data_IF_219720111763
#
_entry.id   IF_219720111763
#
_cell.length_a   1.000
_cell.length_b   1.000
_cell.length_c   1.000
_cell.angle_alpha   90.00
_cell.angle_beta   90.00
_cell.angle_gamma   90.00
#
_symmetry.space_group_name_H-M   'P 1'
#
loop_
_entity.id
_entity.type
_entity.pdbx_description
1 polymer ?
#
# COMPACT_ATOMS: atom_id res chain seq x y z
N UNK A 1 44.17 -10.94 22.34
CA UNK A 1 43.80 -10.50 21.70
C UNK A 1 43.56 -9.42 21.69
N UNK A 2 44.03 -8.44 20.82
CA UNK A 2 43.64 -6.80 20.76
C UNK A 2 42.23 -7.04 20.47
N UNK A 3 41.17 -6.15 21.27
CA UNK A 3 40.10 -5.94 20.57
C UNK A 3 39.87 -4.56 20.11
N UNK A 4 41.06 -3.28 19.68
CA UNK A 4 40.80 -3.09 18.89
C UNK A 4 40.46 -3.34 17.46
N UNK A 5 39.43 -2.41 16.85
CA UNK A 5 38.93 -2.38 15.73
C UNK A 5 37.76 -3.54 15.69
N UNK A 6 37.59 -4.29 16.83
CA UNK A 6 36.56 -5.36 17.06
C UNK A 6 35.23 -3.90 17.54
N UNK A 7 34.01 -4.67 16.88
CA UNK A 7 33.02 -4.21 17.55
C UNK A 7 32.35 -4.33 18.85
N UNK A 8 31.95 -3.32 19.68
CA UNK A 8 31.53 -4.07 21.01
C UNK A 8 29.91 -4.59 21.23
N UNK A 9 29.70 -5.73 21.30
CA UNK A 9 28.73 -6.66 21.75
C UNK A 9 27.21 -6.04 21.86
N UNK A 10 28.16 -5.24 23.34
CA UNK A 10 26.80 -4.96 24.44
C UNK A 10 27.54 -3.53 24.81
N UNK A 11 26.61 -2.93 25.75
CA UNK A 11 27.30 -1.77 26.78
C UNK A 11 27.96 -1.48 27.31
N UNK A 12 29.13 -0.59 26.98
CA UNK A 12 30.17 -1.20 28.14
C UNK A 12 30.10 -0.32 29.43
N UNK A 13 29.75 -0.15 30.51
CA UNK A 13 29.86 0.69 31.45
C UNK A 13 30.33 1.03 32.86
N UNK A 14 30.90 2.00 33.63
CA UNK A 14 31.68 2.24 34.79
C UNK A 14 30.58 1.32 35.80
N UNK A 15 31.50 1.37 36.99
CA UNK A 15 30.62 1.07 38.17
C UNK A 15 29.62 1.99 38.82
N UNK A 16 29.48 3.15 38.30
CA UNK A 16 28.35 4.08 38.52
C UNK A 16 26.96 4.07 37.46
N UNK A 17 26.96 2.70 36.47
CA UNK A 17 26.47 2.77 35.68
C UNK A 17 26.41 4.00 34.62
N UNK A 18 27.07 4.71 34.16
CA UNK A 18 27.43 5.24 33.01
C UNK A 18 28.08 4.70 32.01
N UNK A 19 27.41 4.75 30.74
CA UNK A 19 27.90 4.14 29.92
C UNK A 19 29.22 4.82 29.07
N UNK A 20 30.21 3.88 28.72
CA UNK A 20 31.58 3.96 28.95
C UNK A 20 31.48 4.20 27.01
N UNK A 21 31.06 2.68 26.57
CA UNK A 21 30.81 2.13 25.05
C UNK A 21 29.44 1.65 24.86
N UNK A 22 29.21 2.42 23.60
CA UNK A 22 28.05 2.01 22.81
C UNK A 22 28.43 0.81 22.45
N UNK A 23 26.89 -0.19 22.44
CA UNK A 23 27.13 -1.25 21.27
C UNK A 23 27.01 -0.89 19.96
N UNK A 24 27.57 -1.85 19.32
CA UNK A 24 27.94 -1.52 17.84
C UNK A 24 29.17 -0.42 17.86
N UNK A 25 29.28 -0.33 18.30
CA UNK A 25 30.56 0.86 18.21
C UNK A 25 31.78 -0.07 18.08
N UNK A 26 32.61 0.77 17.05
CA UNK A 26 33.99 -0.03 16.77
C UNK A 26 34.84 0.74 17.39
N UNK A 27 35.55 -0.36 18.77
CA UNK A 27 36.72 -0.37 19.49
C UNK A 27 38.15 1.00 18.88
N UNK A 28 38.10 2.03 19.86
CA UNK A 28 39.55 2.52 18.85
C UNK A 28 40.57 1.82 20.41
N UNK A 29 41.78 2.43 20.41
CA UNK A 29 43.14 2.12 21.08
C UNK A 29 42.86 3.13 22.55
N UNK A 30 42.18 4.16 22.47
CA UNK A 30 41.77 4.95 23.64
C UNK A 30 40.55 4.30 24.57
N UNK A 31 39.27 3.70 23.78
CA UNK A 31 38.21 2.63 24.15
C UNK A 31 39.28 1.81 25.23
N UNK A 32 39.85 0.73 24.18
CA UNK A 32 40.15 0.09 25.39
C UNK A 32 41.55 0.22 26.10
N UNK A 33 42.06 1.47 26.05
CA UNK A 33 43.04 1.92 27.83
C UNK A 33 41.47 2.23 28.52
N UNK A 34 40.85 3.02 27.98
CA UNK A 34 39.77 3.18 29.47
C UNK A 34 39.06 2.05 29.97
N UNK A 35 38.71 1.01 29.26
CA UNK A 35 38.08 0.11 29.63
C UNK A 35 38.94 -0.62 30.41
N UNK A 36 40.05 -1.05 30.19
CA UNK A 36 41.20 -1.59 31.12
C UNK A 36 41.23 -0.83 31.96
N UNK A 37 41.21 0.43 32.25
CA UNK A 37 41.32 1.84 33.21
C UNK A 37 40.65 1.29 34.62
N UNK A 38 39.43 1.30 33.69
CA UNK A 38 37.94 0.81 34.73
C UNK A 38 38.17 -0.56 35.24
N UNK A 39 39.04 -1.19 35.19
CA UNK A 39 39.49 -2.27 35.57
C UNK A 39 38.58 -3.90 35.24
N UNK A 40 37.84 -2.99 33.87
CA UNK A 40 37.42 -4.35 33.36
C UNK A 40 38.15 -5.61 32.68
N UNK A 41 38.27 -6.62 33.11
CA UNK A 41 39.42 -7.66 32.47
C UNK A 41 38.93 -8.46 31.02
N UNK A 42 37.55 -8.49 30.98
CA UNK A 42 36.55 -9.29 29.84
C UNK A 42 35.72 -8.61 29.14
N UNK A 43 35.71 -8.25 27.77
CA UNK A 43 34.29 -7.90 27.06
C UNK A 43 34.14 -9.02 26.20
N UNK A 44 33.34 -8.89 25.68
CA UNK A 44 32.55 -9.59 24.13
C UNK A 44 32.29 -8.79 23.08
N UNK A 45 33.20 -9.05 22.40
CA UNK A 45 33.48 -8.22 20.93
C UNK A 45 33.25 -8.93 19.73
N UNK A 46 32.78 -8.37 18.64
CA UNK A 46 32.45 -9.14 17.17
C UNK A 46 33.98 -8.65 16.44
N UNK A 47 34.39 -9.67 15.65
CA UNK A 47 35.41 -9.30 14.97
C UNK A 47 34.52 -9.72 13.59
N UNK A 48 35.18 -8.60 12.49
CA UNK A 48 34.20 -8.44 11.00
C UNK A 48 34.97 -9.19 10.21
N UNK A 49 35.05 -10.14 9.24
CA UNK A 49 35.94 -10.57 8.74
C UNK A 49 35.82 -9.61 7.51
N UNK A 50 36.87 -9.93 6.60
CA UNK A 50 37.24 -8.93 5.51
C UNK A 50 35.96 -8.58 4.68
N UNK A 51 35.60 -9.74 4.19
CA UNK A 51 34.15 -9.44 3.35
C UNK A 51 33.12 -9.50 4.24
N UNK A 52 32.78 -9.37 5.44
CA UNK A 52 31.50 -8.65 6.03
C UNK A 52 31.29 -7.29 5.47
N UNK A 53 29.96 -7.18 5.52
CA UNK A 53 29.43 -5.78 5.43
C UNK A 53 28.47 -5.73 6.67
N UNK A 54 28.94 -4.06 7.23
CA UNK A 54 28.21 -4.07 8.28
C UNK A 54 26.93 -3.78 8.07
N UNK A 55 26.35 -3.11 9.70
CA UNK A 55 24.76 -3.50 9.48
C UNK A 55 24.11 -2.30 8.72
N UNK A 56 25.11 -1.27 8.87
CA UNK A 56 24.36 -0.40 8.60
C UNK A 56 24.30 -0.36 6.80
N UNK A 57 25.65 -0.15 5.84
CA UNK A 57 25.72 -0.56 4.74
C UNK A 57 25.07 -1.55 4.25
N UNK A 58 24.93 -2.65 4.75
CA UNK A 58 24.28 -3.75 4.48
C UNK A 58 22.44 -3.38 4.71
N UNK A 59 22.08 -2.67 5.43
CA UNK A 59 20.79 -1.90 5.29
C UNK A 59 20.26 -1.01 4.28
N UNK A 60 21.46 -0.27 4.30
CA UNK A 60 21.74 1.02 2.91
C UNK A 60 21.62 0.34 1.57
N UNK A 61 22.18 -1.32 1.50
CA UNK A 61 22.03 -1.91 0.60
C UNK A 61 20.83 -2.54 0.17
N UNK A 62 20.23 -3.11 0.98
CA UNK A 62 18.99 -3.48 1.02
C UNK A 62 17.74 -3.01 0.86
N UNK A 63 18.11 -1.54 1.15
CA UNK A 63 16.63 -0.50 1.21
C UNK A 63 17.54 0.11 -0.35
N UNK A 64 17.81 -0.11 -0.82
CA UNK A 64 18.00 0.81 -2.01
C UNK A 64 17.75 -0.69 -2.86
N UNK A 65 18.12 -1.49 -3.22
CA UNK A 65 17.70 -2.70 -3.99
C UNK A 65 16.09 -2.88 -4.08
N UNK A 66 15.33 -2.26 -2.85
CA UNK A 66 14.10 -2.75 -2.26
C UNK A 66 13.35 -1.75 -3.01
N UNK A 67 13.81 -0.59 -2.86
CA UNK A 67 13.35 1.27 -3.36
C UNK A 67 13.25 0.80 -4.91
N UNK A 68 11.96 0.99 -5.22
CA UNK A 68 11.56 1.11 -7.23
C UNK A 68 10.67 2.11 -7.21
N UNK A 69 10.08 2.36 -8.40
CA UNK A 69 9.86 3.59 -8.68
C UNK A 69 8.56 4.19 -8.08
N UNK A 70 9.47 5.62 -7.64
CA UNK A 70 8.37 6.90 -6.76
C UNK A 70 8.61 6.43 -5.05
N UNK A 71 9.63 5.48 -5.11
CA UNK A 71 10.17 5.33 -3.82
C UNK A 71 11.57 5.82 -2.97
N UNK A 72 12.01 6.17 -1.92
CA UNK A 72 13.11 6.69 -1.53
C UNK A 72 13.87 5.70 -0.89
N UNK A 73 14.96 5.10 -0.40
CA UNK A 73 15.57 5.12 1.00
C UNK A 73 16.14 5.83 0.91
N UNK A 74 16.35 6.19 2.83
CA UNK A 74 16.85 7.07 3.62
C UNK A 74 18.30 6.57 4.08
N UNK A 75 18.82 7.69 5.06
CA UNK A 75 19.99 7.24 5.31
C UNK A 75 20.34 5.81 5.97
N UNK A 76 20.43 4.90 6.57
CA UNK A 76 20.83 4.01 7.74
C UNK A 76 20.92 4.94 8.56
N UNK A 77 20.23 3.82 10.08
CA UNK A 77 20.47 4.62 11.24
C UNK A 77 20.58 2.98 12.26
N UNK A 78 21.81 2.51 13.06
CA UNK A 78 21.64 1.94 13.97
C UNK A 78 21.42 0.24 12.95
N UNK A 79 22.12 -0.41 11.76
CA UNK A 79 21.34 -0.89 11.34
C UNK A 79 20.13 -1.60 10.69
N UNK A 80 19.35 0.19 10.58
CA UNK A 80 17.26 0.45 10.03
C UNK A 80 18.16 1.54 9.32
N UNK A 81 17.28 1.35 7.75
CA UNK A 81 16.92 1.83 6.84
C UNK A 81 15.64 2.03 6.43
N UNK A 82 14.83 3.40 6.25
CA UNK A 82 13.30 3.44 6.04
C UNK A 82 13.72 3.37 4.27
N UNK A 83 12.32 3.61 4.18
CA UNK A 83 11.90 3.48 2.48
C UNK A 83 10.69 4.25 2.67
N UNK A 84 10.71 5.51 1.81
CA UNK A 84 9.17 6.43 1.83
C UNK A 84 8.99 6.36 0.30
N UNK A 85 7.69 6.96 0.47
CA UNK A 85 6.80 7.44 -0.73
C UNK A 85 7.44 8.34 -1.53
N UNK A 86 7.46 9.07 -2.61
CA UNK A 86 8.00 10.41 -3.08
C UNK A 86 6.80 11.42 -3.73
N UNK A 87 6.01 10.52 -4.10
CA UNK A 87 4.18 10.73 -4.09
C UNK A 87 3.17 10.18 -3.50
N UNK A 88 2.37 11.24 -3.70
CA UNK A 88 0.93 10.59 -3.20
C UNK A 88 0.11 9.52 -4.37
N UNK A 89 0.01 8.31 -3.95
CA UNK A 89 -0.58 7.22 -4.82
C UNK A 89 -0.46 5.99 -3.70
N UNK A 90 -0.76 4.51 -4.71
CA UNK A 90 -1.16 3.17 -3.95
C UNK A 90 -0.12 2.65 -4.26
N UNK A 91 0.69 2.21 -2.70
CA UNK A 91 1.59 1.06 -2.84
C UNK A 91 1.37 -0.21 -3.41
N UNK A 92 2.09 -0.47 -4.02
CA UNK A 92 2.73 -1.63 -4.38
C UNK A 92 3.76 -2.59 -3.82
N UNK A 93 3.44 -3.78 -3.03
CA UNK A 93 4.54 -4.99 -2.77
C UNK A 93 4.34 -5.78 -3.20
N UNK A 94 5.73 -6.06 -3.81
CA UNK A 94 5.77 -7.51 -4.62
C UNK A 94 6.57 -8.65 -3.34
N UNK A 95 5.10 -9.33 -2.78
CA UNK A 95 5.29 -10.17 -2.02
C UNK A 95 6.37 -11.74 -2.13
N UNK A 96 6.08 -11.57 -3.50
CA UNK A 96 7.67 -12.83 -3.83
C UNK A 96 8.75 -12.58 -3.31
N UNK A 97 9.47 -11.06 -3.94
CA UNK A 97 10.43 -10.98 -3.76
C UNK A 97 10.79 -10.29 -2.27
N UNK A 98 9.50 -9.81 -1.60
CA UNK A 98 9.63 -9.57 -0.20
C UNK A 98 10.16 -11.00 0.99
N UNK A 99 9.41 -12.03 0.40
CA UNK A 99 9.59 -13.37 0.40
C UNK A 99 11.17 -14.29 0.07
N UNK A 100 11.55 -13.30 -0.59
CA UNK A 100 13.07 -13.57 -1.10
C UNK A 100 14.17 -13.31 0.20
N UNK A 101 13.89 -11.73 -0.17
CA UNK A 101 14.61 -11.18 1.00
C UNK A 101 14.69 -11.65 2.27
N UNK A 102 13.46 -12.24 2.58
CA UNK A 102 13.36 -13.07 4.20
C UNK A 102 13.98 -13.83 4.24
N UNK A 103 14.38 -14.63 3.23
CA UNK A 103 15.10 -15.86 3.56
C UNK A 103 16.84 -15.49 3.50
N UNK A 104 17.44 -14.63 3.65
CA UNK A 104 18.72 -13.94 3.50
C UNK A 104 18.47 -14.24 5.44
N UNK A 105 19.43 -14.42 6.47
CA UNK A 105 19.21 -14.98 7.54
C UNK A 105 20.00 -12.97 8.47
N UNK A 106 18.83 -12.89 9.12
CA UNK A 106 19.45 -11.71 10.17
C UNK A 106 18.52 -10.56 9.04
N UNK A 107 18.06 -10.63 7.84
CA UNK A 107 17.65 -9.46 7.29
C UNK A 107 16.03 -9.54 7.30
N UNK A 108 15.56 -8.62 8.27
CA UNK A 108 14.11 -8.18 8.46
C UNK A 108 13.79 -6.86 7.58
N UNK A 109 12.53 -6.96 6.79
CA UNK A 109 11.67 -5.85 6.25
C UNK A 109 10.58 -6.36 6.38
N UNK A 110 9.52 -4.91 7.07
CA UNK A 110 8.30 -4.43 7.23
C UNK A 110 7.71 -3.30 6.38
N UNK A 111 6.70 -4.10 6.22
CA UNK A 111 6.20 -2.93 4.90
C UNK A 111 4.68 -2.07 5.49
N UNK A 112 4.19 -1.61 4.54
CA UNK A 112 2.72 -0.98 5.14
C UNK A 112 2.53 -2.41 3.85
N UNK A 113 0.49 -2.40 4.45
CA UNK A 113 -0.20 -3.06 3.38
C UNK A 113 0.01 -3.00 2.09
N UNK A 114 0.05 -3.78 0.75
CA UNK A 114 0.23 -3.54 -0.44
C UNK A 114 -1.41 -2.82 -0.91
N UNK A 115 -1.09 -1.83 -2.09
CA UNK A 115 -2.89 -1.15 -1.82
C UNK A 115 -3.06 -0.18 -0.95
N UNK A 116 -2.78 -0.12 0.19
CA UNK A 116 -3.02 1.14 0.70
C UNK A 116 -2.15 2.49 0.02
N UNK A 117 -3.46 3.21 0.22
CA UNK A 117 -2.96 5.04 -0.13
C UNK A 117 -1.74 5.35 0.80
N UNK A 118 -0.48 5.96 0.21
CA UNK A 118 0.51 6.54 0.73
C UNK A 118 0.77 8.43 0.38
N UNK A 119 0.98 8.98 0.91
CA UNK A 119 1.69 10.18 0.99
C UNK A 119 3.15 10.35 0.65
N UNK A 120 3.69 11.46 -0.14
CA UNK A 120 5.12 11.81 -0.42
C UNK A 120 5.53 12.03 1.44
N UNK A 121 6.94 11.39 1.54
CA UNK A 121 7.91 11.63 2.82
C UNK A 121 7.30 10.49 3.70
N UNK A 122 6.02 9.52 3.62
CA UNK A 122 5.16 8.69 4.35
C UNK A 122 6.50 7.36 4.23
N UNK A 123 6.39 6.87 5.46
CA UNK A 123 7.81 5.37 5.54
C UNK A 123 6.33 4.40 4.80
N UNK A 124 7.00 3.72 4.54
CA UNK A 124 6.26 2.83 3.91
C UNK A 124 7.06 1.60 3.84
N UNK A 125 8.00 1.19 4.60
CA UNK A 125 8.92 0.07 4.88
C UNK A 125 10.16 0.34 5.22
N UNK A 126 10.39 -0.47 6.32
CA UNK A 126 11.63 -0.54 7.18
C UNK A 126 12.39 -1.79 7.25
N UNK A 127 13.88 -1.73 6.60
CA UNK A 127 14.54 -2.71 6.97
C UNK A 127 15.23 -2.45 8.23
N UNK A 128 15.57 -3.47 8.92
CA UNK A 128 16.81 -4.40 9.89
C UNK A 128 17.31 -5.36 9.38
N UNK A 129 18.58 -4.99 9.71
CA UNK A 129 19.86 -5.95 9.52
C UNK A 129 20.17 -6.12 11.32
N UNK A 130 20.28 -7.43 11.37
CA UNK A 130 19.92 -7.81 13.04
C UNK A 130 21.48 -8.18 13.49
N UNK A 131 22.25 -8.80 12.87
CA UNK A 131 23.57 -9.11 13.30
C UNK A 131 24.24 -7.50 12.91
N UNK A 132 25.36 -7.47 13.85
CA UNK A 132 26.77 -6.47 13.12
C UNK A 132 27.26 -6.02 11.98
N UNK A 133 27.17 -7.42 10.81
CA UNK A 133 27.56 -7.59 9.62
C UNK A 133 26.94 -8.67 8.91
N UNK A 134 26.78 -8.97 7.70
CA UNK A 134 26.83 -9.88 7.08
C UNK A 134 27.43 -10.05 5.89
N UNK A 135 27.96 -11.56 5.98
CA UNK A 135 29.06 -11.70 3.93
C UNK A 135 28.40 -11.03 3.50
N UNK A 136 29.12 -10.54 2.34
CA UNK A 136 28.97 -9.95 1.17
C UNK A 136 28.29 -10.96 0.35
N UNK A 137 28.63 -11.87 -0.04
CA UNK A 137 28.06 -12.95 -0.84
C UNK A 137 26.74 -13.05 -0.42
N UNK A 138 25.96 -13.05 0.37
CA UNK A 138 24.18 -13.04 1.29
C UNK A 138 23.88 -12.20 0.46
N UNK A 139 24.47 -11.07 0.37
CA UNK A 139 23.46 -9.39 -0.27
C UNK A 139 23.93 -10.03 -1.74
N UNK A 140 24.88 -10.73 -2.03
CA UNK A 140 24.90 -10.51 -3.85
C UNK A 140 23.68 -11.25 -4.96
N UNK A 141 22.69 -10.73 -3.99
CA UNK A 141 21.17 -11.48 -5.09
C UNK A 141 20.72 -10.63 -6.30
N UNK A 142 20.37 -10.85 -6.73
CA UNK A 142 19.71 -10.27 -7.87
C UNK A 142 17.56 -10.43 -8.03
N UNK A 143 17.39 -9.74 -6.58
CA UNK A 143 15.83 -9.68 -6.27
C UNK A 143 15.47 -7.92 -7.06
N UNK A 144 14.50 -8.17 -8.14
CA UNK A 144 13.97 -6.89 -8.56
C UNK A 144 13.88 -6.00 -6.95
N UNK A 145 13.00 -4.72 -7.46
CA UNK A 145 12.37 -3.78 -6.78
C UNK A 145 11.21 -4.49 -6.02
N UNK A 146 10.97 -4.41 -4.63
CA UNK A 146 9.97 -4.87 -4.13
C UNK A 146 8.76 -4.22 -3.71
N UNK A 147 9.23 -2.26 -3.67
CA UNK A 147 7.94 -1.87 -3.50
C UNK A 147 8.22 -0.70 -4.49
N UNK A 148 7.08 -0.59 -5.15
CA UNK A 148 6.33 0.79 -6.03
C UNK A 148 5.44 1.77 -5.19
N UNK A 149 5.16 2.68 -5.49
CA UNK A 149 4.03 3.71 -5.72
C UNK A 149 3.40 3.87 -6.78
N UNK A 150 2.23 3.07 -7.60
CA UNK A 150 1.42 3.78 -8.52
C UNK A 150 0.92 5.15 -8.34
N UNK A 151 0.99 6.28 -9.30
CA UNK A 151 0.40 7.75 -9.21
C UNK A 151 -1.66 7.63 -9.27
N UNK A 152 -1.85 8.24 -8.96
CA UNK A 152 -3.48 8.64 -9.24
C UNK A 152 -3.44 8.99 -10.90
N UNK A 153 -3.75 8.46 -11.88
CA UNK A 153 -4.10 8.63 -12.79
C UNK A 153 -5.47 8.88 -13.48
N UNK A 154 -6.27 8.06 -12.91
CA UNK A 154 -7.47 8.20 -13.08
C UNK A 154 -8.56 9.03 -12.36
N UNK A 155 -8.63 10.45 -12.78
CA UNK A 155 -8.99 11.46 -11.60
C UNK A 155 -10.30 12.17 -11.86
N UNK A 156 -11.16 11.32 -13.01
CA UNK A 156 -11.59 12.32 -13.65
C UNK A 156 -13.42 11.27 -13.80
N UNK A 157 -14.22 11.66 -12.68
CA UNK A 157 -15.02 10.37 -12.45
C UNK A 157 -16.42 11.30 -12.93
N UNK A 158 -17.21 10.08 -13.76
CA UNK A 158 -18.85 10.08 -14.04
C UNK A 158 -19.42 9.30 -13.15
N UNK A 159 -20.58 10.36 -12.68
CA UNK A 159 -21.09 9.67 -11.71
C UNK A 159 -22.76 9.37 -12.29
N UNK A 160 -23.27 8.07 -12.53
CA UNK A 160 -24.89 7.68 -12.93
C UNK A 160 -25.58 7.08 -11.46
N UNK A 161 -26.37 8.14 -11.48
CA UNK A 161 -27.62 8.28 -10.30
C UNK A 161 -29.03 7.19 -11.47
N UNK A 162 -28.88 6.25 -10.45
CA UNK A 162 -30.03 5.55 -11.12
C UNK A 162 -31.13 5.04 -10.30
N UNK A 163 -32.66 5.59 -10.90
CA UNK A 163 -34.01 5.46 -9.65
C UNK A 163 -34.71 6.61 -10.32
N UNK A 164 -36.30 6.37 -9.59
CA UNK A 164 -36.98 7.58 -9.78
C UNK A 164 -36.72 9.14 -9.48
N UNK A 165 -37.17 10.16 -10.27
CA UNK A 165 -37.06 10.98 -10.16
C UNK A 165 -36.99 11.57 -8.55
N UNK A 166 -38.28 11.59 -8.09
CA UNK A 166 -38.19 11.61 -7.09
C UNK A 166 -36.83 11.14 -5.76
N UNK A 167 -36.20 10.37 -5.73
CA UNK A 167 -35.46 9.81 -5.30
C UNK A 167 -33.85 10.39 -5.68
N UNK A 168 -33.41 10.77 -6.55
CA UNK A 168 -32.34 11.46 -6.90
C UNK A 168 -31.58 12.71 -5.66
N UNK A 169 -32.30 13.45 -5.42
CA UNK A 169 -31.91 14.31 -4.59
C UNK A 169 -31.22 14.03 -3.18
N UNK A 170 -32.20 12.69 -2.74
CA UNK A 170 -31.90 11.63 -1.67
C UNK A 170 -30.61 10.93 -2.02
N UNK A 171 -30.26 10.59 -3.12
CA UNK A 171 -29.39 9.76 -3.40
C UNK A 171 -27.35 10.43 -3.52
N UNK A 172 -27.44 11.86 -4.29
CA UNK A 172 -27.04 13.24 -4.32
C UNK A 172 -26.57 13.04 -2.95
N UNK A 173 -27.39 13.42 -1.50
CA UNK A 173 -27.17 14.37 -0.12
C UNK A 173 -26.16 12.68 0.13
N UNK A 174 -26.83 11.68 0.19
CA UNK A 174 -26.26 10.50 0.86
C UNK A 174 -25.03 10.05 0.59
N UNK A 175 -25.35 9.13 -1.11
CA UNK A 175 -24.41 8.62 -1.48
C UNK A 175 -23.10 9.05 -2.24
N UNK A 176 -23.60 10.09 -3.51
CA UNK A 176 -22.54 11.28 -4.04
C UNK A 176 -21.71 12.15 -3.00
N UNK A 177 -22.62 12.16 -2.00
CA UNK A 177 -21.66 13.38 -0.94
C UNK A 177 -20.75 12.60 -0.49
N UNK A 178 -21.06 11.04 0.05
CA UNK A 178 -19.76 9.61 0.72
C UNK A 178 -18.77 9.66 -0.54
N UNK A 179 -19.13 9.17 -1.70
CA UNK A 179 -18.24 9.12 -2.55
C UNK A 179 -17.26 10.02 -3.23
N UNK A 180 -17.51 11.37 -2.99
CA UNK A 180 -16.68 12.84 -3.15
C UNK A 180 -15.60 12.87 -1.76
N UNK A 181 -15.71 12.17 -0.88
CA UNK A 181 -15.12 12.07 0.03
C UNK A 181 -14.15 10.93 0.29
N UNK A 182 -14.15 10.04 -0.34
CA UNK A 182 -13.22 9.43 -0.77
C UNK A 182 -12.55 9.30 -2.23
N UNK A 183 -13.59 10.04 -3.02
CA UNK A 183 -12.15 10.63 -3.81
C UNK A 183 -11.31 11.62 -3.73
N UNK A 184 -11.93 12.16 -3.02
CA UNK A 184 -10.51 13.43 -2.26
C UNK A 184 -9.51 12.64 -1.42
N UNK A 185 -9.74 11.80 -1.57
CA UNK A 185 -9.35 11.11 -0.79
C UNK A 185 -8.02 10.70 -1.44
N UNK A 186 -8.36 10.12 -2.63
CA UNK A 186 -7.10 9.72 -4.28
C UNK A 186 -6.93 10.60 -4.84
N UNK A 187 -7.22 11.81 -4.44
CA UNK A 187 -7.03 13.64 -5.94
C UNK A 187 -8.17 12.88 -7.13
N UNK A 188 -9.02 12.41 -6.86
CA UNK A 188 -10.20 12.42 -7.77
C UNK A 188 -11.16 13.47 -7.72
N UNK A 189 -12.04 13.59 -8.42
CA UNK A 189 -13.31 14.38 -8.84
C UNK A 189 -14.17 13.97 -9.43
N UNK A 190 -15.11 14.19 -9.30
CA UNK A 190 -16.59 14.36 -10.09
C UNK A 190 -16.65 15.15 -10.59
N UNK A 191 -17.01 14.74 -12.20
CA UNK A 191 -16.61 15.83 -13.50
C UNK A 191 -18.33 15.59 -13.76
N UNK A 192 -18.73 15.16 -14.07
CA UNK A 192 -20.46 14.65 -14.61
C UNK A 192 -20.94 14.33 -13.97
N UNK A 193 -22.58 14.29 -13.26
CA UNK A 193 -23.40 13.30 -13.46
C UNK A 193 -24.46 13.42 -13.97
N UNK A 194 -24.65 12.31 -14.16
CA UNK A 194 -25.99 11.72 -14.96
C UNK A 194 -27.35 11.12 -14.00
N UNK A 195 -28.35 11.97 -14.06
CA UNK A 195 -29.60 11.29 -13.20
C UNK A 195 -30.80 10.70 -14.22
N UNK A 196 -30.82 9.42 -14.42
CA UNK A 196 -31.67 8.35 -15.12
C UNK A 196 -32.50 7.81 -14.28
N UNK A 197 -33.74 7.43 -14.91
CA UNK A 197 -34.63 6.38 -14.45
C UNK A 197 -34.04 5.18 -14.71
N UNK A 198 -34.76 4.10 -13.37
CA UNK A 198 -34.36 2.60 -13.73
C UNK A 198 -34.91 2.09 -15.52
N UNK A 199 -34.43 2.36 -16.29
CA UNK A 199 -34.30 1.99 -17.65
C UNK A 199 -33.14 1.71 -18.49
N UNK A 200 -33.47 0.24 -18.81
CA UNK A 200 -31.65 0.00 -19.57
C UNK A 200 -31.16 0.94 -20.89
N UNK A 201 -32.09 1.63 -21.91
CA UNK A 201 -32.04 3.07 -22.94
C UNK A 201 -31.28 3.83 -21.85
N UNK A 202 -31.56 4.43 -20.91
CA UNK A 202 -31.53 5.28 -20.26
C UNK A 202 -30.13 5.11 -19.63
N UNK A 203 -29.88 4.49 -18.94
CA UNK A 203 -28.80 4.17 -18.45
C UNK A 203 -27.21 3.77 -19.49
N UNK A 204 -27.70 2.87 -20.58
CA UNK A 204 -26.78 3.25 -22.02
C UNK A 204 -26.48 4.38 -22.23
N UNK A 205 -27.52 5.21 -22.83
CA UNK A 205 -27.16 6.71 -23.26
C UNK A 205 -26.52 7.59 -22.03
N UNK A 206 -26.84 7.26 -20.64
CA UNK A 206 -25.69 7.98 -19.43
C UNK A 206 -24.40 7.28 -20.04
N UNK A 207 -23.79 6.13 -20.19
CA UNK A 207 -22.49 5.71 -20.32
C UNK A 207 -22.21 6.46 -21.84
N UNK A 208 -23.08 6.56 -22.74
CA UNK A 208 -22.12 7.12 -24.06
C UNK A 208 -22.42 8.55 -23.85
N UNK A 209 -22.89 9.45 -23.01
CA UNK A 209 -22.55 10.93 -22.26
C UNK A 209 -21.30 10.73 -21.61
N UNK A 210 -20.95 9.97 -21.24
CA UNK A 210 -19.80 10.20 -20.06
C UNK A 210 -18.63 9.01 -20.43
N UNK A 211 -18.71 8.25 -21.71
CA UNK A 211 -17.60 7.81 -22.58
C UNK A 211 -16.00 8.39 -22.57
N UNK A 212 -16.54 10.07 -23.00
CA UNK A 212 -15.84 10.43 -23.84
C UNK A 212 -15.19 11.73 -23.20
N UNK A 213 -15.50 11.69 -21.99
CA UNK A 213 -15.38 12.92 -20.93
C UNK A 213 -14.81 12.32 -19.38
N UNK A 214 -14.75 11.06 -19.19
CA UNK A 214 -14.44 10.65 -17.88
C UNK A 214 -13.28 9.11 -17.59
N UNK A 215 -12.71 9.36 -16.92
CA UNK A 215 -11.54 8.34 -16.69
C UNK A 215 -12.12 7.13 -16.21
N UNK A 216 -12.95 7.16 -14.89
CA UNK A 216 -13.84 6.11 -14.42
C UNK A 216 -14.96 6.35 -14.42
N UNK A 217 -16.18 5.62 -14.55
CA UNK A 217 -17.84 5.44 -13.93
C UNK A 217 -18.06 5.17 -12.57
N UNK A 218 -18.84 5.46 -11.76
CA UNK A 218 -19.63 5.00 -10.76
C UNK A 218 -21.14 5.52 -10.81
N UNK A 219 -21.62 4.27 -10.92
CA UNK A 219 -22.88 4.05 -10.54
C UNK A 219 -24.19 3.87 -9.16
N UNK A 220 -24.58 4.78 -8.64
CA UNK A 220 -25.51 4.71 -7.63
C UNK A 220 -26.83 4.63 -7.92
N UNK A 221 -27.18 3.29 -7.26
CA UNK A 221 -28.69 3.50 -7.45
C UNK A 221 -29.44 3.36 -6.37
N UNK A 222 -30.97 3.47 -6.59
CA UNK A 222 -31.84 3.63 -5.59
C UNK A 222 -31.93 1.95 -4.84
N UNK A 223 -31.47 1.21 -5.68
CA UNK A 223 -31.39 -0.45 -4.78
C UNK A 223 -30.65 -0.80 -5.52
N UNK A 224 -29.88 -1.73 -4.62
CA UNK A 224 -28.63 -2.52 -4.98
C UNK A 224 -28.53 -3.43 -6.16
N UNK A 225 -27.53 -3.47 -6.81
CA UNK A 225 -27.48 -4.60 -7.81
C UNK A 225 -27.63 -6.01 -7.01
N UNK A 226 -29.05 -6.64 -7.52
CA UNK A 226 -29.10 -7.75 -7.05
C UNK A 226 -28.82 -9.33 -7.72
N UNK A 227 -29.36 -9.34 -9.36
CA UNK A 227 -28.70 -10.01 -10.20
C UNK A 227 -28.12 -9.29 -11.33
N UNK A 228 -27.24 -10.34 -12.26
CA UNK A 228 -26.73 -9.53 -13.30
C UNK A 228 -27.90 -8.73 -15.05
N UNK A 229 -29.14 -9.72 -14.33
CA UNK A 229 -30.47 -9.34 -15.11
C UNK A 229 -30.87 -7.76 -14.61
N UNK A 230 -29.98 -7.27 -13.80
CA UNK A 230 -30.64 -5.75 -13.14
C UNK A 230 -30.37 -5.07 -14.25
N UNK A 231 -30.95 -3.83 -14.23
CA UNK A 231 -30.81 -2.48 -15.05
C UNK A 231 -29.49 -2.30 -15.48
N UNK A 232 -28.46 -2.27 -14.20
CA UNK A 232 -27.32 -1.23 -14.63
C UNK A 232 -26.36 -2.60 -15.32
N UNK A 233 -26.26 -4.07 -14.86
CA UNK A 233 -25.50 -4.73 -15.46
C UNK A 233 -25.90 -5.07 -17.03
N UNK A 234 -26.93 -4.91 -17.55
CA UNK A 234 -27.69 -5.22 -18.86
C UNK A 234 -27.10 -4.23 -19.37
N UNK A 235 -27.60 -3.00 -18.96
CA UNK A 235 -26.97 -1.42 -19.67
C UNK A 235 -25.41 -1.34 -20.09
N UNK A 236 -24.54 -1.98 -18.81
CA UNK A 236 -23.06 -2.01 -19.36
C UNK A 236 -22.91 -3.15 -20.50
N UNK A 237 -23.53 -4.09 -20.63
CA UNK A 237 -23.42 -5.09 -21.33
C UNK A 237 -23.72 -3.82 -22.95
N UNK A 238 -24.76 -3.95 -22.61
CA UNK A 238 -25.51 -3.41 -24.50
C UNK A 238 -25.01 -2.17 -24.83
N UNK A 239 -24.04 -1.26 -23.73
CA UNK A 239 -23.34 -0.26 -24.07
C UNK A 239 -21.96 -1.22 -25.00
N UNK A 240 -21.67 -1.90 -25.03
CA UNK A 240 -20.48 -2.72 -25.41
C UNK A 240 -19.47 -3.12 -24.45
N UNK A 241 -19.72 -2.79 -23.25
CA UNK A 241 -18.61 -2.97 -22.12
C UNK A 241 -18.95 -4.72 -21.52
N UNK A 242 -18.54 -5.49 -20.54
CA UNK A 242 -18.60 -6.52 -19.68
C UNK A 242 -17.99 -5.97 -18.33
N UNK A 243 -18.94 -7.16 -17.42
CA UNK A 243 -18.39 -7.12 -16.28
C UNK A 243 -17.27 -8.31 -15.56
N UNK A 244 -16.46 -7.53 -15.23
CA UNK A 244 -14.81 -8.52 -14.62
C UNK A 244 -15.24 -8.87 -13.17
N UNK A 245 -16.20 -8.59 -12.30
CA UNK A 245 -16.72 -8.93 -11.09
C UNK A 245 -17.63 -8.45 -10.85
N UNK A 246 -18.71 -9.61 -10.46
CA UNK A 246 -20.13 -9.66 -9.57
C UNK A 246 -20.42 -9.80 -8.59
N UNK A 247 -20.15 -8.96 -7.22
CA UNK A 247 -19.85 -9.24 -5.83
C UNK A 247 -18.58 -9.65 -5.33
N UNK A 248 -18.39 -9.19 -4.16
CA UNK A 248 -17.49 -9.21 -3.17
C UNK A 248 -17.64 -9.86 -1.90
N UNK A 249 -17.10 -10.30 -2.02
CA UNK A 249 -16.09 -11.27 -0.11
C UNK A 249 -15.94 -10.49 0.66
N UNK A 250 -16.61 -9.04 0.79
CA UNK A 250 -16.18 -8.16 1.77
C UNK A 250 -17.36 -7.48 2.68
N UNK A 251 -17.82 -7.46 3.64
CA UNK A 251 -18.86 -7.15 4.49
C UNK A 251 -18.21 -5.50 5.40
N UNK A 252 -18.62 -4.31 5.50
CA UNK A 252 -19.68 -4.03 4.18
C UNK A 252 -19.13 -4.07 3.12
N UNK A 253 -20.35 -4.79 1.84
CA UNK A 253 -19.65 -4.28 0.49
C UNK A 253 -20.25 -5.40 -0.51
N UNK A 254 -20.32 -6.35 -0.03
CA UNK A 254 -20.63 -7.72 -0.97
C UNK A 254 -21.61 -7.40 -2.38
N UNK A 255 -22.24 -6.45 -2.40
CA UNK A 255 -23.72 -5.78 -3.72
C UNK A 255 -22.30 -5.07 -4.63
N UNK A 256 -21.22 -5.26 -4.25
CA UNK A 256 -20.51 -4.39 -5.44
C UNK A 256 -20.10 -5.63 -6.80
N UNK A 257 -20.19 -4.51 -8.19
CA UNK A 257 -20.35 -4.85 -9.48
C UNK A 257 -19.29 -4.32 -9.96
N UNK A 258 -18.08 -4.33 -10.72
CA UNK A 258 -16.97 -4.19 -11.66
C UNK A 258 -17.26 -4.54 -12.91
N UNK A 259 -16.62 -3.53 -13.74
CA UNK A 259 -17.02 -4.12 -15.19
C UNK A 259 -15.77 -3.30 -16.07
N UNK A 260 -15.74 -2.73 -17.01
CA UNK A 260 -15.38 -2.00 -18.07
C UNK A 260 -16.15 -2.00 -19.55
N UNK A 261 -15.91 -0.93 -19.60
CA UNK A 261 -16.39 0.26 -20.89
C UNK A 261 -15.51 0.77 -21.82
N UNK A 262 -15.28 0.41 -22.77
CA UNK A 262 -14.01 0.90 -23.87
C UNK A 262 -12.83 1.04 -22.80
N UNK A 263 -11.86 -0.39 -22.30
CA UNK A 263 -11.14 -0.30 -21.02
C UNK A 263 -11.09 1.21 -19.89
N UNK A 264 -12.11 1.81 -19.64
CA UNK A 264 -12.19 2.65 -19.11
C UNK A 264 -12.79 1.33 -17.57
N UNK A 265 -12.86 1.86 -16.66
CA UNK A 265 -13.47 1.15 -15.40
C UNK A 265 -14.61 1.65 -14.77
N UNK A 266 -16.03 0.31 -14.60
CA UNK A 266 -17.33 1.13 -14.42
C UNK A 266 -17.53 0.36 -12.83
N UNK A 267 -18.13 1.12 -11.84
CA UNK A 267 -17.94 0.58 -10.86
C UNK A 267 -19.33 0.72 -10.43
N UNK A 268 -20.19 -0.53 -10.37
CA UNK A 268 -21.48 -0.79 -9.86
C UNK A 268 -21.79 -0.36 -8.19
N UNK A 269 -21.57 0.74 -7.51
CA UNK A 269 -21.65 0.94 -6.26
C UNK A 269 -22.63 0.21 -4.96
N UNK A 270 -22.23 -0.77 -3.82
CA UNK A 270 -23.01 -0.99 -3.18
C UNK A 270 -23.63 0.32 -2.54
N UNK A 271 -24.82 -0.53 -1.66
CA UNK A 271 -25.96 0.77 -0.86
C UNK A 271 -25.01 1.19 0.38
N UNK A 272 -23.90 0.44 1.11
CA UNK A 272 -22.59 0.74 1.78
C UNK A 272 -22.17 1.90 1.46
N UNK A 273 -22.12 2.69 0.17
CA UNK A 273 -21.00 3.47 -0.15
C UNK A 273 -21.18 4.67 0.83
N UNK A 274 -22.76 4.78 1.11
CA UNK A 274 -23.34 5.90 1.90
C UNK A 274 -23.11 6.13 3.26
N UNK A 275 -22.35 5.22 3.78
CA UNK A 275 -21.79 5.13 5.14
C UNK A 275 -20.61 6.11 5.41
N UNK A 276 -19.95 5.64 6.42
CA UNK A 276 -18.50 6.39 6.62
C UNK A 276 -17.45 5.84 7.19
N UNK A 277 -18.23 4.38 7.60
CA UNK A 277 -17.02 3.39 7.46
C UNK A 277 -16.86 2.54 6.89
N UNK A 278 -15.52 2.32 6.99
CA UNK A 278 -14.37 1.34 5.57
C UNK A 278 -15.57 0.22 4.87
N UNK A 279 -15.39 -0.10 3.73
CA UNK A 279 -15.81 -1.03 2.99
C UNK A 279 -15.02 -1.17 1.55
N UNK A 280 -15.90 -1.84 0.89
CA UNK A 280 -14.93 -2.56 -0.42
C UNK A 280 -14.87 -1.19 -1.06
N UNK A 281 -15.49 -0.59 -1.07
CA UNK A 281 -15.42 1.04 -1.92
C UNK A 281 -13.61 1.66 -1.83
N UNK A 282 -14.06 1.37 -0.17
CA UNK A 282 -12.36 1.80 0.31
C UNK A 282 -11.02 1.05 -0.25
N UNK A 283 -11.28 -0.32 -0.45
CA UNK A 283 -10.21 -0.82 -0.36
C UNK A 283 -9.99 -0.93 -2.00
N UNK A 284 -11.03 -0.63 -3.33
CA UNK A 284 -10.92 -0.85 -4.51
C UNK A 284 -10.87 0.40 -5.30
N UNK A 285 -11.22 1.62 -4.63
CA UNK A 285 -11.29 2.98 -5.35
C UNK A 285 -10.04 3.27 -5.73
N UNK A 286 -9.05 3.13 -4.49
CA UNK A 286 -7.15 3.77 -4.75
C UNK A 286 -6.72 2.68 -5.99
N UNK A 287 -7.28 1.72 -6.19
CA UNK A 287 -6.37 0.79 -7.18
C UNK A 287 -7.04 1.16 -8.47
N UNK A 288 -8.04 1.56 -8.58
CA UNK A 288 -8.49 1.56 -10.29
C UNK A 288 -8.54 3.23 -10.00
N UNK A 289 -8.11 4.01 -9.15
CA UNK A 289 -7.94 5.64 -9.73
C UNK A 289 -6.65 5.34 -9.92
N UNK A 290 -5.67 4.73 -9.44
CA UNK A 290 -4.30 4.65 -9.55
C UNK A 290 -3.88 4.04 -10.92
N UNK A 291 -5.05 3.45 -11.88
CA UNK A 291 -4.58 2.87 -13.32
C UNK A 291 -4.65 0.87 -13.01
N UNK A 292 -4.52 0.78 -11.82
CA UNK A 292 -4.54 -0.74 -11.86
C UNK A 292 -5.70 -1.33 -12.29
N UNK A 293 -4.92 -2.58 -12.92
CA UNK A 293 -5.86 -3.73 -13.63
C UNK A 293 -6.72 -4.48 -12.13
N UNK A 294 -7.81 -4.27 -12.26
CA UNK A 294 -8.67 -5.00 -10.82
C UNK A 294 -8.95 -6.32 -11.28
N UNK A 295 -8.80 -7.34 -11.37
CA UNK A 295 -9.81 -8.69 -11.94
C UNK A 295 -10.79 -9.56 -10.68
N UNK A 296 -11.35 -9.92 -10.79
CA UNK A 296 -12.53 -10.96 -10.47
C UNK A 296 -11.25 -11.74 -8.73
N UNK A 297 -10.52 -12.28 -9.39
CA UNK A 297 -9.37 -12.80 -8.30
C UNK A 297 -8.71 -11.89 -7.60
N UNK A 298 -8.59 -10.64 -7.68
CA UNK A 298 -8.08 -9.10 -6.75
C UNK A 298 -8.91 -9.28 -5.78
N UNK A 299 -10.63 -9.49 -6.19
CA UNK A 299 -11.66 -9.35 -5.42
C UNK A 299 -11.97 -9.99 -4.84
N UNK A 300 -11.83 -11.10 -5.25
CA UNK A 300 -12.01 -12.68 -4.43
C UNK A 300 -10.84 -12.47 -2.72
N UNK A 301 -9.59 -12.14 -3.15
CA UNK A 301 -8.53 -12.51 -2.52
C UNK A 301 -8.49 -11.75 -1.69
N UNK A 302 -9.16 -10.67 -1.32
CA UNK A 302 -10.42 -9.59 -0.37
C UNK A 302 -10.76 -10.73 1.03
N UNK A 303 -11.34 -12.07 0.37
CA UNK A 303 -12.46 -12.45 1.48
C UNK A 303 -11.39 -13.01 2.66
N UNK A 304 -10.08 -13.07 3.12
CA UNK A 304 -9.08 -13.02 3.77
C UNK A 304 -9.42 -11.68 4.93
N UNK A 305 -9.61 -11.66 5.82
CA UNK A 305 -9.72 -10.18 6.51
C UNK A 305 -10.86 -9.28 5.61
N UNK A 306 -11.98 -9.94 4.82
CA UNK A 306 -12.94 -8.92 4.34
C UNK A 306 -14.20 -8.73 5.16
N UNK A 307 -14.43 -9.12 6.66
CA UNK A 307 -15.13 -8.94 7.25
C UNK A 307 -14.50 -7.87 7.75
N UNK A 308 -15.08 -6.72 7.57
CA UNK A 308 -14.39 -5.03 8.15
C UNK A 308 -15.22 -4.71 9.10
N UNK A 309 -13.90 -4.57 10.60
CA UNK A 309 -14.62 -3.92 11.82
C UNK A 309 -15.36 -2.75 11.63
N UNK A 310 -16.60 -2.93 12.23
CA UNK A 310 -16.97 -1.58 12.70
C UNK A 310 -15.79 -0.60 13.55
N UNK A 311 -15.38 0.63 13.36
CA UNK A 311 -14.43 1.34 13.68
C UNK A 311 -15.87 1.80 15.25
N UNK A 312 -15.83 1.33 16.77
CA UNK A 312 -16.25 1.77 17.66
C UNK A 312 -15.98 2.89 18.37
#
# INVERSE_FOLDING_TARGET
MSAVGCVSRHNISDAAGRKIVAKGRVLTAADVAQIVALGIETITVVRLADDDIDEHAAAALVAQQCAGQHTRARAPHHGRADIESTIDGVLIVALDGLSQWHRIDGVTIATRRTYGVVRPRQRIATIKVIPFAIPAAQLAVSIAPILTVAPFVRTRVGVVIIGAPATHERLIRTHLAALQVRLTSVQAHVVAVQRVVAHHEAVCSAFDVLRAAVDMIVTIGETSIMDRDDVMPQALVAAGGHITCYGAPVEPGNLLLLGVLDSMPVMGAPGCIRGAATNVVDLLLPRLVAGLDVHAADVYALAHGGLLEEES
#
